data_IF_228816248497
#
_entry.id   IF_228816248497
#
_cell.length_a   1.000
_cell.length_b   1.000
_cell.length_c   1.000
_cell.angle_alpha   90.00
_cell.angle_beta   90.00
_cell.angle_gamma   90.00
#
_symmetry.space_group_name_H-M   'P 1'
#
loop_
_entity.id
_entity.type
_entity.pdbx_description
1 polymer ?
#
# COMPACT_ATOMS: atom_id res chain seq x y z
N UNK A 1 -19.10 -14.04 8.71
CA UNK A 1 -18.88 -12.42 9.23
C UNK A 1 -18.38 -11.89 8.03
N UNK A 2 -17.71 -11.93 7.20
CA UNK A 2 -17.29 -11.12 6.11
C UNK A 2 -18.33 -11.34 5.05
N UNK A 3 -19.66 -12.62 4.39
CA UNK A 3 -20.19 -12.50 3.74
C UNK A 3 -21.56 -11.79 3.86
N UNK A 4 -21.61 -11.40 5.69
CA UNK A 4 -22.82 -11.15 6.03
C UNK A 4 -22.58 -9.09 6.06
N UNK A 5 -21.49 -8.43 6.08
CA UNK A 5 -21.04 -7.33 5.88
C UNK A 5 -21.21 -7.18 4.34
N UNK A 6 -20.57 -7.97 3.60
CA UNK A 6 -20.59 -7.68 1.95
C UNK A 6 -22.14 -7.71 1.60
N UNK A 7 -22.93 -8.54 1.84
CA UNK A 7 -24.45 -8.48 2.13
C UNK A 7 -24.92 -7.28 2.34
N UNK A 8 -24.53 -6.59 3.60
CA UNK A 8 -25.30 -5.43 3.99
C UNK A 8 -25.00 -4.43 3.57
N UNK A 9 -23.78 -4.42 2.69
CA UNK A 9 -23.37 -2.90 2.73
C UNK A 9 -22.50 -2.53 1.64
N UNK A 10 -22.29 -3.24 0.58
CA UNK A 10 -21.93 -3.63 -0.73
C UNK A 10 -23.13 -4.34 -1.64
N UNK A 11 -22.72 -4.14 -3.27
CA UNK A 11 -23.31 -4.59 -4.47
C UNK A 11 -22.63 -5.64 -5.09
N UNK A 12 -22.17 -6.93 -3.86
CA UNK A 12 -21.53 -7.73 -4.47
C UNK A 12 -22.20 -8.67 -5.16
N UNK A 13 -21.53 -9.38 -5.81
CA UNK A 13 -22.34 -10.70 -6.24
C UNK A 13 -21.90 -11.75 -5.18
N UNK A 14 -22.49 -12.97 -5.06
CA UNK A 14 -22.18 -14.09 -4.33
C UNK A 14 -20.93 -14.72 -4.52
N UNK A 15 -20.97 -14.73 -6.21
CA UNK A 15 -19.59 -15.37 -6.63
C UNK A 15 -18.19 -14.55 -6.34
N UNK A 16 -18.21 -12.74 -5.84
CA UNK A 16 -17.55 -12.04 -5.87
C UNK A 16 -17.11 -11.86 -4.24
N UNK A 17 -18.29 -12.40 -3.62
CA UNK A 17 -18.07 -12.68 -2.04
C UNK A 17 -17.11 -13.92 -1.75
N UNK A 18 -17.57 -14.89 -2.38
CA UNK A 18 -16.90 -16.16 -2.47
C UNK A 18 -15.68 -16.16 -2.95
N UNK A 19 -15.17 -15.58 -3.81
CA UNK A 19 -13.57 -15.19 -4.02
C UNK A 19 -12.62 -14.50 -2.79
N UNK A 20 -13.49 -13.02 -2.53
CA UNK A 20 -13.05 -12.56 -1.07
C UNK A 20 -12.91 -13.57 -0.12
N UNK A 21 -13.30 -14.44 0.00
CA UNK A 21 -13.59 -15.54 1.19
C UNK A 21 -12.52 -16.61 0.90
N UNK A 22 -12.47 -16.77 0.04
CA UNK A 22 -10.70 -17.27 -0.40
C UNK A 22 -9.81 -16.74 -0.04
N UNK A 23 -10.07 -15.38 -0.63
CA UNK A 23 -8.61 -14.22 -0.26
C UNK A 23 -8.26 -14.29 1.33
N UNK A 24 -9.01 -14.34 2.10
CA UNK A 24 -9.31 -14.18 3.36
C UNK A 24 -8.43 -15.10 3.96
N UNK A 25 -8.63 -16.42 3.33
CA UNK A 25 -7.53 -17.33 4.09
C UNK A 25 -6.36 -17.04 3.86
N UNK A 26 -5.95 -16.90 2.89
CA UNK A 26 -4.32 -16.70 2.94
C UNK A 26 -4.06 -15.01 3.88
N UNK A 27 -5.03 -14.29 3.99
CA UNK A 27 -4.29 -12.71 4.94
C UNK A 27 -3.24 -13.12 6.37
N UNK A 28 -3.95 -14.46 7.21
CA UNK A 28 -3.25 -14.17 8.00
C UNK A 28 -1.81 -14.68 7.80
N UNK A 29 -1.24 -15.99 6.62
CA UNK A 29 0.20 -15.84 5.69
C UNK A 29 0.71 -14.66 5.42
N UNK A 30 0.23 -13.79 4.81
CA UNK A 30 0.56 -12.04 3.90
C UNK A 30 1.00 -11.50 5.44
N UNK A 31 0.35 -11.42 6.27
CA UNK A 31 0.41 -10.58 7.48
C UNK A 31 1.70 -11.04 8.11
N UNK A 32 2.07 -12.10 8.29
CA UNK A 32 3.09 -12.52 9.09
C UNK A 32 4.22 -12.84 8.05
N UNK A 33 4.15 -12.99 7.18
CA UNK A 33 5.73 -12.57 5.82
C UNK A 33 5.87 -11.54 5.70
N UNK A 34 4.87 -10.35 5.37
CA UNK A 34 4.82 -8.87 5.44
C UNK A 34 5.51 -8.29 6.39
N UNK A 35 5.12 -9.11 7.93
CA UNK A 35 5.21 -8.27 9.13
C UNK A 35 4.32 -6.89 9.20
N UNK A 36 3.23 -7.10 8.39
CA UNK A 36 2.41 -5.38 7.98
C UNK A 36 0.63 -5.86 8.69
N UNK A 37 0.10 -5.28 9.06
CA UNK A 37 -1.56 -5.48 8.85
C UNK A 37 -2.02 -5.16 7.16
N UNK A 38 -2.87 -5.88 7.31
CA UNK A 38 -3.44 -6.22 6.05
C UNK A 38 -4.64 -6.31 5.97
N UNK A 39 -6.04 -5.69 5.46
CA UNK A 39 -6.59 -5.50 4.99
C UNK A 39 -7.43 -6.09 4.05
N UNK A 40 -8.94 -5.98 3.50
CA UNK A 40 -9.83 -6.11 2.39
C UNK A 40 -10.70 -5.15 3.08
N UNK A 41 -11.04 -4.11 1.88
CA UNK A 41 -12.11 -3.05 1.76
C UNK A 41 -12.89 -3.33 1.05
N UNK A 42 -14.16 -3.18 0.38
CA UNK A 42 -15.28 -3.06 -0.42
C UNK A 42 -15.89 -1.95 -0.64
N UNK A 43 -16.56 -1.39 -1.53
CA UNK A 43 -17.22 0.13 -1.93
C UNK A 43 -18.51 -0.54 -1.20
N UNK A 44 -19.06 0.66 -0.70
CA UNK A 44 -20.18 1.16 -0.60
C UNK A 44 -21.65 1.53 -1.52
N UNK A 45 -22.65 1.04 -1.12
CA UNK A 45 -23.37 1.89 -1.97
C UNK A 45 -23.14 3.66 -1.79
N UNK A 46 -22.57 4.34 -0.73
CA UNK A 46 -22.33 5.51 -1.24
C UNK A 46 -20.90 5.56 -1.50
N UNK A 47 -20.07 5.91 -2.67
CA UNK A 47 -19.25 5.59 -3.28
C UNK A 47 -18.39 6.44 -2.43
N UNK A 48 -18.39 7.36 -1.63
CA UNK A 48 -17.48 8.41 -0.56
C UNK A 48 -17.06 7.39 0.72
N UNK A 49 -17.87 6.20 0.57
CA UNK A 49 -17.19 4.97 1.79
C UNK A 49 -16.96 3.92 1.37
N UNK A 50 -15.73 3.26 1.86
CA UNK A 50 -15.44 1.60 1.78
C UNK A 50 -15.56 1.24 3.17
N UNK A 51 -15.84 0.10 2.85
CA UNK A 51 -16.18 -1.25 4.21
C UNK A 51 -15.09 -2.07 4.55
N UNK A 52 -14.50 -2.14 5.86
CA UNK A 52 -13.68 -2.81 5.96
C UNK A 52 -14.18 -4.38 6.37
N UNK A 53 -13.91 -5.67 5.33
CA UNK A 53 -14.72 -6.78 5.76
C UNK A 53 -13.50 -8.15 6.03
N UNK A 54 -12.24 -7.49 6.13
CA UNK A 54 -11.44 -8.95 6.65
C UNK A 54 -10.40 -7.78 7.02
N UNK A 55 -9.72 -8.78 7.75
CA UNK A 55 -8.57 -7.74 8.58
C UNK A 55 -7.16 -8.94 8.96
N UNK A 56 -5.96 -8.91 8.80
CA UNK A 56 -4.94 -9.81 9.61
C UNK A 56 -3.79 -9.18 9.90
N UNK A 57 -3.65 -9.26 11.21
CA UNK A 57 -2.83 -8.43 12.21
C UNK A 57 -1.67 -9.14 11.98
N UNK A 58 0.10 -8.29 12.04
CA UNK A 58 1.39 -9.61 12.64
C UNK A 58 1.27 -9.90 13.69
N UNK A 59 1.47 -10.78 14.52
CA UNK A 59 1.82 -11.13 16.37
C UNK A 59 2.23 -10.02 17.12
N UNK A 60 3.46 -9.12 16.28
CA UNK A 60 4.19 -7.91 17.38
C UNK A 60 4.32 -7.18 15.99
N UNK A 61 3.58 -6.05 16.61
CA UNK A 61 3.87 -4.76 15.33
C UNK A 61 3.01 -4.13 14.75
N UNK A 62 1.59 -4.71 14.85
CA UNK A 62 0.56 -4.25 14.29
C UNK A 62 0.27 -2.68 14.95
N UNK A 63 0.18 -2.26 13.81
CA UNK A 63 -0.63 -0.22 13.86
C UNK A 63 -1.84 -0.03 14.63
N UNK A 64 -2.44 -1.09 15.03
CA UNK A 64 -3.75 -1.53 15.29
C UNK A 64 -4.14 -2.59 17.04
N UNK A 65 -5.08 -1.62 18.05
CA UNK A 65 -5.38 -2.44 18.69
C UNK A 65 -6.68 -2.79 19.14
N UNK A 66 -7.45 -2.87 18.61
CA UNK A 66 -8.91 -3.19 18.51
C UNK A 66 -9.10 -3.48 16.47
N UNK A 67 -9.70 -4.64 16.37
CA UNK A 67 -10.67 -4.83 15.00
C UNK A 67 -11.14 -3.71 14.58
N UNK A 68 -10.87 -3.69 13.14
CA UNK A 68 -11.32 -2.42 12.51
C UNK A 68 -12.75 -3.36 11.47
N UNK A 69 -12.90 -4.64 11.45
CA UNK A 69 -13.80 -5.08 10.85
C UNK A 69 -15.21 -4.59 10.89
N UNK A 70 -15.90 -4.33 9.73
CA UNK A 70 -17.16 -4.04 10.14
C UNK A 70 -17.21 -1.93 10.35
N UNK A 71 -15.92 -1.44 10.19
CA UNK A 71 -15.83 0.10 9.96
C UNK A 71 -15.71 0.61 9.39
N UNK A 72 -15.89 2.10 8.81
CA UNK A 72 -16.25 2.56 7.11
C UNK A 72 -14.93 3.52 7.42
N UNK A 73 -14.26 2.89 6.23
CA UNK A 73 -13.25 3.87 5.40
C UNK A 73 -14.00 4.95 4.98
N UNK A 74 -13.99 6.64 4.80
CA UNK A 74 -14.37 7.69 4.24
C UNK A 74 -12.90 8.51 3.83
N UNK A 75 -13.66 8.57 2.66
CA UNK A 75 -12.56 9.32 1.09
C UNK A 75 -11.77 10.75 1.78
N UNK A 76 -12.11 11.16 2.82
CA UNK A 76 -11.57 12.10 3.64
C UNK A 76 -9.81 11.42 4.49
N UNK A 77 -10.72 10.30 4.74
CA UNK A 77 -8.89 9.94 5.54
C UNK A 77 -8.35 8.85 4.96
N UNK A 78 -9.10 8.06 3.98
CA UNK A 78 -8.50 6.81 3.17
C UNK A 78 -8.52 6.97 1.83
N UNK A 79 -8.35 8.33 1.48
CA UNK A 79 -8.10 8.74 -0.12
C UNK A 79 -7.78 7.69 -1.11
N UNK A 80 -6.79 7.15 -0.75
CA UNK A 80 -5.82 5.95 -1.94
C UNK A 80 -6.80 4.72 -1.86
N UNK A 81 -7.41 4.50 -0.77
CA UNK A 81 -7.98 3.18 -0.94
C UNK A 81 -9.35 3.23 -1.93
N UNK A 82 -10.52 4.66 -1.73
CA UNK A 82 -11.17 4.75 -2.51
C UNK A 82 -10.62 5.41 -3.84
N UNK A 83 -9.88 6.18 -3.97
CA UNK A 83 -9.01 5.99 -5.45
C UNK A 83 -8.59 4.75 -6.27
N UNK A 84 -8.01 3.82 -5.36
CA UNK A 84 -8.04 2.35 -6.20
C UNK A 84 -8.78 1.48 -6.27
N UNK A 85 -10.29 1.83 -5.59
CA UNK A 85 -11.54 1.32 -6.04
C UNK A 85 -12.33 1.42 -7.17
N UNK A 86 -12.20 2.90 -6.89
CA UNK A 86 -12.64 4.16 -8.33
C UNK A 86 -11.97 3.08 -9.63
N UNK A 87 -11.00 3.61 -9.79
CA UNK A 87 -9.93 3.51 -11.25
C UNK A 87 -9.18 2.48 -11.30
N UNK A 88 -8.88 1.28 -10.50
CA UNK A 88 -8.30 0.18 -10.37
C UNK A 88 -6.72 0.46 -10.85
N UNK A 89 -6.05 1.62 -10.50
CA UNK A 89 -5.23 1.53 -10.44
C UNK A 89 -4.24 1.55 -9.09
N UNK A 90 -3.45 0.88 -8.83
CA UNK A 90 -2.45 0.83 -7.38
C UNK A 90 -1.97 2.18 -7.13
N UNK A 91 -2.29 2.12 -5.81
CA UNK A 91 -1.46 3.09 -4.63
C UNK A 91 -0.44 2.32 -4.03
N UNK A 92 0.44 3.04 -4.02
CA UNK A 92 1.76 2.76 -3.10
C UNK A 92 2.26 3.77 -2.59
N UNK A 93 3.48 3.48 -0.95
CA UNK A 93 4.14 4.03 -0.49
C UNK A 93 3.16 5.30 -0.09
N UNK A 94 2.33 4.97 -0.15
CA UNK A 94 1.01 6.49 0.86
C UNK A 94 0.94 6.84 2.23
N UNK A 95 1.43 7.82 2.53
CA UNK A 95 1.51 8.18 3.95
C UNK A 95 0.48 8.16 4.68
N UNK A 96 -0.14 7.60 5.34
CA UNK A 96 -1.63 7.53 6.24
C UNK A 96 -1.75 7.91 7.73
N UNK A 97 -2.37 8.07 8.14
CA UNK A 97 -2.51 7.64 9.91
C UNK A 97 -3.90 6.69 9.99
N UNK A 98 -3.46 5.94 10.72
CA UNK A 98 -4.74 5.42 11.44
C UNK A 98 -5.41 5.76 11.71
N UNK A 99 -6.68 5.18 12.23
CA UNK A 99 -7.66 5.23 13.48
C UNK A 99 -7.09 5.59 14.71
N UNK A 100 -5.93 5.09 15.05
CA UNK A 100 -5.23 5.02 16.36
C UNK A 100 -3.90 6.35 16.09
N UNK A 101 -4.40 7.20 15.26
CA UNK A 101 -3.32 8.24 14.66
C UNK A 101 -1.72 7.72 14.86
N UNK A 102 -1.89 6.46 14.35
CA UNK A 102 -0.23 6.04 13.96
C UNK A 102 0.23 6.33 12.77
N UNK A 103 1.17 6.26 12.31
CA UNK A 103 2.06 7.13 10.88
C UNK A 103 1.96 5.49 10.22
N UNK A 104 1.61 5.31 9.32
CA UNK A 104 1.81 3.83 8.46
C UNK A 104 2.36 4.07 6.69
N UNK A 105 2.51 3.48 6.50
CA UNK A 105 2.81 3.31 4.76
C UNK A 105 2.42 2.50 4.27
N UNK A 106 1.27 3.24 3.52
CA UNK A 106 -0.21 1.78 2.82
C UNK A 106 -0.11 1.37 1.91
N UNK A 107 0.41 0.46 1.31
CA UNK A 107 -0.26 -0.34 0.02
C UNK A 107 -1.45 -0.55 -0.46
N UNK A 108 -1.82 -0.96 -1.64
CA UNK A 108 -3.31 -0.58 -1.80
C UNK A 108 -3.43 -0.83 -3.13
N UNK A 109 -3.80 -2.29 -3.79
CA UNK A 109 -4.30 -2.77 -4.93
C UNK A 109 -5.42 -3.71 -5.03
N UNK A 110 -5.91 -3.21 -6.59
CA UNK A 110 -7.52 -3.50 -6.73
C UNK A 110 -7.41 -5.32 -7.32
N UNK A 111 -8.20 -5.64 -6.12
CA UNK A 111 -9.06 -7.11 -6.24
C UNK A 111 -9.82 -6.55 -7.36
N UNK A 112 -10.17 -7.73 -8.38
CA UNK A 112 -11.25 -7.76 -9.72
C UNK A 112 -12.11 -9.06 -9.32
N UNK A 113 -13.02 -9.00 -10.38
CA UNK A 113 -13.93 -10.30 -10.33
C UNK A 113 -13.06 -11.08 -11.25
N UNK A 114 -13.85 -12.26 -11.01
CA UNK A 114 -13.47 -13.32 -12.11
C UNK A 114 -14.43 -13.33 -13.49
N UNK A 115 -15.18 -12.73 -13.31
CA UNK A 115 -15.96 -12.25 -14.47
C UNK A 115 -15.37 -11.38 -15.79
N UNK A 116 -16.20 -11.76 -16.97
CA UNK A 116 -15.34 -10.95 -18.30
C UNK A 116 -15.31 -9.75 -17.76
N UNK A 117 -16.22 -8.87 -17.13
CA UNK A 117 -16.25 -7.69 -17.18
C UNK A 117 -14.54 -7.08 -16.14
N UNK A 118 -14.08 -7.91 -15.24
CA UNK A 118 -13.20 -7.59 -14.35
C UNK A 118 -13.14 -6.57 -13.97
N UNK A 119 -14.53 -6.23 -13.10
CA UNK A 119 -14.90 -5.41 -12.14
C UNK A 119 -13.68 -5.35 -10.57
N UNK A 120 -13.81 -3.86 -10.53
CA UNK A 120 -12.98 -3.64 -8.91
C UNK A 120 -14.19 -4.10 -8.00
N UNK A 121 -13.81 -5.36 -7.05
CA UNK A 121 -14.77 -5.83 -6.00
C UNK A 121 -14.49 -5.35 -4.60
N UNK A 122 -13.05 -5.17 -4.83
CA UNK A 122 -12.34 -4.74 -3.35
C UNK A 122 -11.07 -4.35 -3.54
N UNK A 123 -10.75 -4.18 -2.35
CA UNK A 123 -8.87 -3.65 -2.42
C UNK A 123 -8.36 -4.50 -1.50
N UNK A 124 -6.94 -5.15 -1.85
CA UNK A 124 -5.96 -5.35 -0.39
C UNK A 124 -5.22 -4.47 -0.20
N UNK A 125 -5.30 -4.00 1.29
CA UNK A 125 -4.02 -2.74 1.87
C UNK A 125 -3.62 -3.33 2.48
N UNK A 126 -2.04 -3.16 2.47
CA UNK A 126 -0.90 -3.43 3.45
C UNK A 126 -0.69 -2.38 3.94
N UNK A 127 -0.64 -1.97 4.89
CA UNK A 127 0.18 -1.05 6.12
C UNK A 127 1.46 -1.85 7.27
N UNK A 128 2.21 -0.57 6.85
CA UNK A 128 3.56 -1.30 7.75
C UNK A 128 3.84 0.41 8.39
N UNK A 129 3.99 -0.15 9.95
CA UNK A 129 4.18 1.08 10.95
C UNK A 129 5.31 1.59 10.51
N UNK A 130 5.58 3.27 10.74
CA UNK A 130 6.66 3.95 10.49
C UNK A 130 7.49 3.70 11.62
N UNK A 131 7.88 2.66 12.00
CA UNK A 131 9.27 2.83 13.14
C UNK A 131 10.54 3.05 12.91
N UNK A 132 10.65 3.94 14.17
CA UNK A 132 12.40 4.31 14.03
C UNK A 132 13.08 3.56 13.38
N UNK A 133 12.96 1.78 13.38
CA UNK A 133 14.13 1.15 12.78
C UNK A 133 13.61 1.43 11.13
N UNK A 134 12.81 1.34 10.77
CA UNK A 134 12.32 1.53 9.40
C UNK A 134 12.90 2.71 8.66
N UNK A 135 12.54 3.65 9.66
CA UNK A 135 12.80 5.32 9.24
C UNK A 135 14.92 5.34 9.08
N UNK A 136 15.32 4.46 10.00
CA UNK A 136 16.56 4.54 10.24
C UNK A 136 17.21 3.63 8.73
N UNK A 137 16.66 2.21 8.34
CA UNK A 137 16.95 1.38 7.43
C UNK A 137 16.51 2.59 6.29
N UNK A 138 15.60 3.12 5.84
CA UNK A 138 15.41 3.95 4.77
C UNK A 138 16.32 4.96 4.56
N UNK A 139 16.45 5.36 5.96
CA UNK A 139 18.01 6.75 6.18
C UNK A 139 19.27 6.17 5.98
N UNK A 140 19.76 4.72 6.57
CA UNK A 140 20.94 4.40 5.97
C UNK A 140 20.81 3.84 4.66
N UNK A 141 19.87 3.03 3.79
CA UNK A 141 20.22 2.84 2.48
C UNK A 141 19.83 3.97 1.75
N UNK A 142 19.66 5.23 2.08
CA UNK A 142 19.73 6.43 1.29
C UNK A 142 21.03 6.86 1.59
N UNK A 143 21.76 6.63 2.85
CA UNK A 143 22.78 7.20 2.82
C UNK A 143 24.30 6.21 2.66
N UNK A 144 23.80 5.04 2.64
CA UNK A 144 24.82 4.12 1.29
C UNK A 144 24.96 4.10 0.10
N UNK A 145 23.50 4.40 -0.45
CA UNK A 145 23.18 4.81 -1.82
C UNK A 145 24.37 6.28 -2.22
N UNK A 146 23.75 6.91 -1.84
CA UNK A 146 24.54 8.40 -2.08
C UNK A 146 25.93 8.05 -2.18
N UNK A 147 26.38 7.28 -0.89
CA UNK A 147 27.96 6.82 -1.17
C UNK A 147 28.36 6.41 -1.87
N UNK A 148 27.90 5.08 -2.29
CA UNK A 148 27.88 4.53 -3.54
C UNK A 148 28.21 5.01 -4.96
N UNK A 149 26.81 6.49 -5.17
CA UNK A 149 26.79 7.08 -6.54
C UNK A 149 27.94 8.67 -6.07
N UNK A 150 28.48 8.82 -4.85
CA UNK A 150 29.42 9.72 -4.96
C UNK A 150 31.33 8.91 -5.32
N UNK A 151 30.91 7.64 -4.31
CA UNK A 151 31.79 6.81 -4.67
C UNK A 151 32.27 6.45 -6.61
N UNK A 152 31.22 6.18 -7.56
CA UNK A 152 30.70 5.53 -8.34
C UNK A 152 30.41 7.07 -9.57
N UNK A 153 30.88 8.21 -9.08
CA UNK A 153 30.92 9.62 -10.14
C UNK A 153 32.72 9.39 -10.59
N UNK A 154 33.34 9.09 -9.73
CA UNK A 154 35.01 8.39 -10.47
C UNK A 154 35.04 7.27 -11.20
N UNK A 155 34.07 6.32 -11.24
CA UNK A 155 33.94 5.20 -12.08
C UNK A 155 32.38 4.29 -12.59
N UNK A 156 32.30 4.86 -13.93
CA UNK A 156 31.09 4.54 -14.37
C UNK A 156 29.90 3.72 -14.15
N UNK A 157 28.79 4.33 -14.19
CA UNK A 157 27.68 4.04 -15.03
C UNK A 157 27.00 2.90 -14.72
N UNK A 158 27.03 1.93 -14.22
CA UNK A 158 26.68 0.54 -14.31
C UNK A 158 25.60 0.00 -13.76
N UNK A 159 25.26 0.60 -12.34
CA UNK A 159 23.96 0.63 -11.58
C UNK A 159 22.93 0.86 -11.99
N UNK A 160 22.51 1.64 -13.08
CA UNK A 160 21.21 2.55 -12.98
C UNK A 160 19.85 1.73 -12.19
N UNK A 161 20.08 0.36 -12.12
CA UNK A 161 18.84 0.01 -11.47
C UNK A 161 18.53 -0.22 -10.01
N UNK A 162 19.20 0.09 -9.13
CA UNK A 162 18.90 0.67 -8.08
C UNK A 162 18.27 1.74 -7.09
N UNK A 163 18.62 2.85 -8.32
CA UNK A 163 17.83 4.53 -8.03
C UNK A 163 16.63 4.48 -8.55
N UNK A 164 16.06 3.11 -9.54
CA UNK A 164 14.73 3.74 -9.96
C UNK A 164 14.17 2.70 -9.01
N UNK A 165 14.65 2.30 -8.10
CA UNK A 165 13.70 1.50 -7.43
C UNK A 165 13.60 2.26 -6.10
N UNK A 166 13.97 3.56 -5.73
CA UNK A 166 14.40 4.45 -4.59
C UNK A 166 11.67 4.93 -5.35
N UNK A 167 11.41 5.00 -4.28
CA UNK A 167 10.33 5.54 -4.50
C UNK A 167 9.79 7.17 -4.59
N UNK A 168 11.28 8.00 -4.26
CA UNK A 168 11.09 9.25 -4.23
C UNK A 168 12.01 9.69 -5.82
N UNK A 169 11.27 10.86 -6.35
CA UNK A 169 12.11 12.05 -7.40
C UNK A 169 13.74 12.04 -6.67
N UNK A 170 14.72 11.71 -7.10
CA UNK A 170 16.38 11.95 -7.49
C UNK A 170 16.39 12.40 -8.87
N UNK A 171 16.99 13.00 -8.72
CA UNK A 171 17.65 14.87 -9.51
C UNK A 171 19.06 14.95 -8.68
N UNK A 172 19.95 14.55 -9.89
CA UNK A 172 21.87 15.00 -9.43
C UNK A 172 22.38 16.15 -9.89
N UNK A 173 22.89 16.64 -9.29
CA UNK A 173 23.16 18.10 -10.45
C UNK A 173 24.74 17.81 -10.41
N UNK A 174 25.74 18.25 -11.05
CA UNK A 174 27.11 18.18 -11.35
C UNK A 174 27.58 19.69 -10.45
N UNK A 175 29.08 19.63 -10.15
CA UNK A 175 29.42 20.77 -9.75
C UNK A 175 28.91 22.48 -10.42
N UNK A 176 28.44 22.64 -11.51
CA UNK A 176 28.36 23.33 -12.58
C UNK A 176 26.73 23.58 -12.86
N UNK A 177 26.19 22.81 -11.45
CA UNK A 177 24.32 22.94 -11.85
C UNK A 177 23.57 22.33 -12.51
N UNK A 178 24.62 21.29 -13.80
CA UNK A 178 23.86 20.76 -14.89
C UNK A 178 23.24 19.26 -14.15
N UNK A 179 21.74 18.78 -14.53
CA UNK A 179 21.42 17.74 -14.21
C UNK A 179 22.05 16.38 -14.99
N UNK A 180 22.62 16.05 -14.29
CA UNK A 180 23.16 14.53 -14.75
C UNK A 180 22.76 12.76 -14.54
N UNK A 181 21.79 13.59 -13.44
CA UNK A 181 20.88 12.36 -13.00
C UNK A 181 19.54 12.61 -12.97
N UNK A 182 18.14 11.37 -13.20
CA UNK A 182 17.19 11.99 -12.59
C UNK A 182 16.50 10.30 -13.12
N UNK A 183 16.12 9.93 -11.93
CA UNK A 183 15.21 8.34 -12.03
C UNK A 183 13.70 8.60 -12.20
N UNK A 184 13.15 7.50 -12.30
CA UNK A 184 11.89 7.71 -13.41
C UNK A 184 11.01 8.14 -12.55
N UNK A 185 10.89 8.31 -11.10
CA UNK A 185 9.90 9.01 -10.37
C UNK A 185 10.41 10.85 -10.88
N UNK A 186 11.39 11.21 -10.84
CA UNK A 186 11.31 12.55 -11.21
C UNK A 186 11.24 12.96 -12.21
N UNK A 187 11.18 12.45 -13.18
CA UNK A 187 10.77 13.01 -14.98
C UNK A 187 9.49 12.42 -14.98
#
# INVERSE_FOLDING_TARGET
MLRTICKQYTELSNKDIEKLEKICEGLPVMSKLLKADVFIDCMTENRDTAIVVAEANPRRGSSYTQSVVGKFAYRKNEPAVLRTLETGHPSRDYKALTQENKSVTQNVVPIRSDEESGEIIAVLIVEEGMNEENINKELSFLNNATDDILMSSVGMLRERKIIDYINDGIIIFNEEGLCIYANSRAK
#
